data_IF_704614819860
#
_entry.id   IF_704614819860
#
_cell.length_a   1.000
_cell.length_b   1.000
_cell.length_c   1.000
_cell.angle_alpha   90.00
_cell.angle_beta   90.00
_cell.angle_gamma   90.00
#
_symmetry.space_group_name_H-M   'P 1'
#
loop_
_entity.id
_entity.type
_entity.pdbx_description
1 polymer ?
#
# COMPACT_ATOMS: atom_id res chain seq x y z
N UNK A 1 3.48 4.13 -53.14
CA UNK A 1 4.85 3.46 -52.71
C UNK A 1 5.49 4.73 -51.52
N UNK A 2 5.04 5.86 -51.26
CA UNK A 2 5.22 6.88 -49.97
C UNK A 2 4.78 6.36 -48.93
N UNK A 3 3.47 5.76 -48.84
CA UNK A 3 3.44 5.42 -46.82
C UNK A 3 3.69 4.29 -46.37
N UNK A 4 4.39 3.21 -47.25
CA UNK A 4 4.75 2.50 -46.59
C UNK A 4 6.60 2.74 -45.94
N UNK A 5 7.32 3.61 -46.48
CA UNK A 5 8.38 3.81 -46.60
C UNK A 5 8.67 4.77 -45.09
N UNK A 6 7.58 5.65 -44.86
CA UNK A 6 7.28 6.76 -43.31
C UNK A 6 7.21 5.64 -42.30
N UNK A 7 6.38 4.33 -42.72
CA UNK A 7 6.10 3.29 -41.26
C UNK A 7 7.69 3.01 -41.23
N UNK A 8 8.57 2.60 -41.97
CA UNK A 8 9.96 1.57 -41.26
C UNK A 8 10.50 3.28 -41.23
N UNK A 9 10.63 4.43 -41.22
CA UNK A 9 11.40 5.08 -40.64
C UNK A 9 10.95 5.30 -39.63
N UNK A 10 9.75 5.32 -39.16
CA UNK A 10 9.00 5.94 -37.67
C UNK A 10 9.25 4.51 -36.77
N UNK A 11 9.39 3.54 -37.25
CA UNK A 11 9.67 2.20 -36.38
C UNK A 11 11.42 2.20 -36.18
N UNK A 12 11.88 2.06 -37.20
CA UNK A 12 13.76 2.35 -36.68
C UNK A 12 14.05 3.87 -35.85
N UNK A 13 13.33 4.42 -35.64
CA UNK A 13 13.49 5.73 -35.08
C UNK A 13 13.57 5.36 -33.72
N UNK A 14 12.46 4.58 -33.39
CA UNK A 14 11.64 4.20 -32.15
C UNK A 14 12.22 3.17 -31.54
N UNK A 15 12.45 1.69 -32.50
CA UNK A 15 14.13 0.86 -32.20
C UNK A 15 15.19 1.77 -31.73
N UNK A 16 15.59 2.42 -32.61
CA UNK A 16 17.20 2.96 -31.84
C UNK A 16 16.86 3.77 -30.76
N UNK A 17 15.35 4.57 -30.06
CA UNK A 17 15.62 5.49 -29.08
C UNK A 17 15.47 4.14 -27.72
N UNK A 18 14.78 3.41 -27.81
CA UNK A 18 14.56 2.23 -27.04
C UNK A 18 15.58 1.29 -26.65
N UNK A 19 17.01 0.93 -27.67
CA UNK A 19 17.80 0.92 -27.64
C UNK A 19 19.06 1.39 -26.86
N UNK A 20 19.31 2.71 -27.43
CA UNK A 20 19.66 4.18 -26.64
C UNK A 20 19.50 4.28 -24.98
N UNK A 21 17.97 4.27 -24.84
CA UNK A 21 17.52 4.20 -23.34
C UNK A 21 18.50 3.10 -22.69
N UNK A 22 17.76 1.53 -23.25
CA UNK A 22 18.28 0.77 -22.27
C UNK A 22 19.57 0.39 -22.25
N UNK A 23 20.45 0.81 -23.25
CA UNK A 23 22.39 1.21 -23.47
C UNK A 23 22.70 2.08 -22.00
N UNK A 24 22.14 3.35 -22.36
CA UNK A 24 22.19 4.51 -20.88
C UNK A 24 21.84 3.84 -19.35
N UNK A 25 20.81 2.78 -19.77
CA UNK A 25 20.50 2.05 -18.38
C UNK A 25 21.12 1.46 -18.07
N UNK A 26 21.66 0.45 -18.65
CA UNK A 26 23.09 -0.66 -18.73
C UNK A 26 24.39 0.28 -18.09
N UNK A 27 24.63 1.24 -18.92
CA UNK A 27 26.10 1.92 -18.26
C UNK A 27 25.90 2.24 -17.53
N UNK A 28 24.98 3.28 -16.80
CA UNK A 28 24.62 3.72 -15.39
C UNK A 28 24.80 2.62 -14.51
N UNK A 29 24.26 1.06 -14.81
CA UNK A 29 24.01 0.21 -13.66
C UNK A 29 25.84 -0.09 -13.87
N UNK A 30 26.16 -0.50 -14.54
CA UNK A 30 27.45 -0.81 -14.52
C UNK A 30 28.67 -0.11 -13.92
N UNK A 31 28.23 1.40 -14.23
CA UNK A 31 28.76 2.33 -13.60
C UNK A 31 28.72 2.66 -12.14
N UNK A 32 27.77 2.37 -11.47
CA UNK A 32 27.10 2.23 -10.12
C UNK A 32 28.02 1.22 -9.13
N UNK A 33 28.03 -0.06 -9.96
CA UNK A 33 28.81 -1.33 -9.64
C UNK A 33 29.95 -1.51 -9.76
N UNK A 34 30.60 -0.38 -10.38
CA UNK A 34 32.18 -0.71 -10.19
C UNK A 34 32.95 -0.14 -9.35
N UNK A 35 32.39 1.91 -9.13
CA UNK A 35 32.85 2.40 -8.26
C UNK A 35 32.91 1.79 -7.07
N UNK A 36 31.84 1.32 -6.14
CA UNK A 36 32.17 1.03 -4.40
C UNK A 36 32.91 -0.50 -3.82
N UNK A 37 33.47 -0.57 -4.90
CA UNK A 37 34.76 -1.43 -4.08
C UNK A 37 35.58 -1.25 -3.36
N UNK A 38 35.20 -1.08 -2.31
CA UNK A 38 36.28 -0.43 -1.05
C UNK A 38 36.61 -1.87 -0.39
N UNK A 39 37.79 -2.67 -0.61
CA UNK A 39 38.38 -3.51 -0.08
C UNK A 39 39.21 -3.26 0.69
N UNK A 40 38.24 -3.65 1.82
CA UNK A 40 39.36 -3.37 3.40
C UNK A 40 39.47 -5.37 3.59
N UNK A 41 40.48 -5.46 3.65
CA UNK A 41 40.96 -7.16 4.32
C UNK A 41 40.67 -7.04 5.15
N UNK A 42 39.53 -8.44 6.10
CA UNK A 42 39.29 -8.71 7.28
C UNK A 42 39.83 -9.58 7.92
N UNK A 43 40.90 -10.27 8.83
CA UNK A 43 41.55 -11.71 8.96
C UNK A 43 40.48 -12.15 10.05
N UNK A 44 39.43 -13.22 9.44
CA UNK A 44 38.98 -14.36 10.21
C UNK A 44 40.17 -14.95 10.41
N UNK A 45 40.26 -15.72 11.56
CA UNK A 45 40.93 -16.75 12.23
C UNK A 45 40.20 -18.36 12.58
N UNK A 46 39.99 -18.76 11.70
CA UNK A 46 39.31 -20.16 11.99
C UNK A 46 40.51 -21.24 12.96
N UNK A 47 39.79 -21.48 13.95
CA UNK A 47 40.54 -22.76 14.43
C UNK A 47 39.52 -24.04 14.04
N UNK A 48 40.48 -24.81 13.89
CA UNK A 48 40.02 -26.20 13.37
C UNK A 48 39.77 -26.97 14.80
N UNK A 49 39.38 -28.34 14.79
CA UNK A 49 38.91 -29.40 15.84
C UNK A 49 40.37 -29.84 16.60
N UNK A 50 41.42 -29.63 16.19
CA UNK A 50 42.68 -29.90 16.97
C UNK A 50 43.46 -28.51 17.62
N UNK A 51 42.97 -27.53 17.51
CA UNK A 51 43.34 -26.45 18.13
C UNK A 51 44.40 -25.44 17.17
N UNK A 52 45.05 -25.74 16.23
CA UNK A 52 45.70 -25.18 15.08
C UNK A 52 44.71 -24.51 14.10
N UNK A 53 45.19 -22.97 14.48
CA UNK A 53 45.34 -21.51 13.45
C UNK A 53 45.58 -21.90 12.15
N UNK A 54 43.98 -22.20 10.99
CA UNK A 54 44.78 -22.46 9.73
C UNK A 54 44.02 -20.89 9.25
N UNK A 55 44.69 -20.05 8.41
CA UNK A 55 44.61 -19.06 7.87
C UNK A 55 43.55 -19.32 6.55
N UNK A 56 42.36 -19.00 6.97
CA UNK A 56 41.16 -18.99 6.41
C UNK A 56 41.26 -18.19 5.28
N UNK A 57 40.64 -18.68 3.59
CA UNK A 57 40.51 -17.49 2.54
C UNK A 57 39.60 -16.47 3.23
N UNK A 58 39.88 -15.40 2.28
CA UNK A 58 39.18 -13.99 2.54
C UNK A 58 37.41 -14.67 1.89
N UNK A 59 36.61 -14.65 2.63
CA UNK A 59 35.09 -14.62 2.86
C UNK A 59 34.75 -13.28 2.37
N UNK A 60 34.71 -12.40 1.42
CA UNK A 60 33.89 -11.08 0.95
C UNK A 60 32.85 -10.67 1.75
N UNK A 61 32.60 -10.45 2.71
CA UNK A 61 30.88 -9.88 2.86
C UNK A 61 30.83 -8.89 2.46
N UNK A 62 30.33 -8.66 1.04
CA UNK A 62 30.07 -7.52 0.63
C UNK A 62 28.75 -6.87 1.39
N UNK A 63 29.38 -5.99 2.25
CA UNK A 63 28.20 -5.07 3.32
C UNK A 63 27.16 -4.10 2.09
N UNK A 64 26.25 -4.60 1.75
CA UNK A 64 25.81 -3.19 0.89
C UNK A 64 25.56 -2.32 1.40
N UNK A 65 26.13 -1.27 0.74
CA UNK A 65 25.80 0.14 1.67
C UNK A 65 24.45 0.22 1.52
N UNK A 66 24.35 1.16 2.70
CA UNK A 66 22.93 1.44 3.12
C UNK A 66 22.29 2.74 1.96
N UNK A 67 21.38 2.37 1.47
CA UNK A 67 21.01 3.88 -0.04
C UNK A 67 20.40 5.01 1.02
N UNK A 68 21.14 5.94 0.05
CA UNK A 68 21.23 7.87 0.84
C UNK A 68 19.58 7.87 0.74
N UNK A 69 19.29 9.05 1.56
CA UNK A 69 18.03 8.83 2.01
C UNK A 69 17.02 9.60 0.63
N UNK A 70 17.89 10.57 -0.41
CA UNK A 70 17.50 10.75 -1.94
C UNK A 70 17.34 9.69 -2.42
N UNK A 71 18.30 8.56 -2.67
CA UNK A 71 17.94 7.18 -3.06
C UNK A 71 16.75 6.83 -2.97
N UNK A 72 16.05 6.84 -1.44
CA UNK A 72 15.09 6.25 -0.78
C UNK A 72 13.92 7.59 -1.60
N UNK A 73 13.84 8.12 -1.57
CA UNK A 73 12.77 9.41 -1.67
C UNK A 73 12.64 8.87 -3.28
N UNK A 74 13.42 9.03 -4.11
CA UNK A 74 12.97 8.64 -5.59
C UNK A 74 12.48 7.01 -5.73
N UNK A 75 13.14 6.82 -5.01
CA UNK A 75 12.56 5.15 -5.19
C UNK A 75 11.18 4.92 -5.18
N UNK A 76 10.84 5.53 -4.15
CA UNK A 76 9.42 5.82 -3.31
C UNK A 76 8.42 6.48 -4.17
N UNK A 77 8.85 7.43 -4.98
CA UNK A 77 8.15 7.64 -5.84
C UNK A 77 7.91 7.11 -7.15
N UNK A 78 9.46 6.34 -7.51
CA UNK A 78 8.83 5.77 -8.50
C UNK A 78 8.26 4.49 -8.89
N UNK A 79 7.96 3.98 -7.21
CA UNK A 79 7.52 2.82 -7.05
C UNK A 79 6.22 2.71 -6.72
N UNK A 80 5.82 3.96 -6.26
CA UNK A 80 4.26 4.24 -5.54
C UNK A 80 3.33 3.50 -6.31
N UNK A 81 2.13 2.45 -5.53
CA UNK A 81 1.18 2.02 -6.37
C UNK A 81 0.05 2.88 -6.33
N UNK A 82 -0.38 3.26 -7.46
CA UNK A 82 -1.18 4.31 -7.86
C UNK A 82 -2.44 3.34 -7.23
N UNK A 83 -3.09 3.80 -5.90
CA UNK A 83 -4.30 2.77 -5.71
C UNK A 83 -5.59 3.88 -5.73
N UNK A 84 -6.46 3.32 -6.70
CA UNK A 84 -7.82 4.16 -6.73
C UNK A 84 -9.01 3.47 -5.97
N UNK A 85 -9.68 4.57 -5.35
CA UNK A 85 -10.83 3.56 -5.07
C UNK A 85 -12.12 4.16 -4.76
N UNK A 86 -12.70 3.86 -5.61
CA UNK A 86 -14.78 4.06 -6.00
C UNK A 86 -15.88 3.93 -5.14
N UNK A 87 -16.29 4.65 -5.45
CA UNK A 87 -18.15 4.64 -4.30
C UNK A 87 -19.03 4.81 -5.42
N UNK A 88 -19.40 3.18 -5.21
CA UNK A 88 -21.03 3.52 -6.12
C UNK A 88 -22.06 3.32 -4.49
N UNK A 89 -22.47 4.99 -4.78
CA UNK A 89 -23.65 4.60 -3.68
C UNK A 89 -25.20 4.38 -4.08
N UNK A 90 -25.85 3.83 -3.59
CA UNK A 90 -27.16 3.91 -3.72
C UNK A 90 -28.37 3.68 -1.92
N UNK A 91 -29.29 3.75 -2.14
CA UNK A 91 -30.19 4.06 -0.75
C UNK A 91 -29.70 2.51 -0.35
N UNK A 92 -29.29 2.98 1.01
CA UNK A 92 -28.93 1.52 2.13
C UNK A 92 -27.67 1.23 1.56
N UNK A 93 -27.32 0.81 0.42
CA UNK A 93 -25.86 0.63 -0.13
C UNK A 93 -24.79 1.69 -0.73
N UNK A 94 -23.63 0.81 -0.26
CA UNK A 94 -22.02 1.61 -0.61
C UNK A 94 -21.58 0.35 -1.75
N UNK A 95 -20.96 0.14 -2.08
CA UNK A 95 -20.20 -0.53 -2.81
C UNK A 95 -18.85 0.26 -3.20
N UNK A 96 -17.91 -0.65 -2.44
CA UNK A 96 -16.43 -0.04 -2.45
C UNK A 96 -15.93 -0.60 -3.51
N UNK A 97 -14.87 0.20 -4.22
CA UNK A 97 -14.37 -0.97 -5.04
C UNK A 97 -12.85 -0.12 -5.11
N UNK A 98 -11.68 -1.29 -5.32
CA UNK A 98 -10.66 -0.60 -4.79
C UNK A 98 -9.43 -1.21 -6.10
N UNK A 99 -8.89 -0.43 -6.55
CA UNK A 99 -7.94 -1.15 -7.86
C UNK A 99 -6.35 -0.88 -7.29
N UNK A 100 -4.96 -1.45 -6.97
CA UNK A 100 -3.64 -1.19 -7.57
C UNK A 100 -3.36 -1.19 -8.75
N UNK A 101 -2.68 -0.16 -9.07
CA UNK A 101 -1.38 -0.43 -10.42
C UNK A 101 -0.42 -1.72 -9.74
N UNK A 102 -0.06 -1.53 -8.83
CA UNK A 102 1.56 -2.57 -8.44
C UNK A 102 0.55 -3.32 -7.14
N UNK A 103 1.93 -4.47 -6.87
CA UNK A 103 1.15 -5.02 -5.39
C UNK A 103 1.12 -3.85 -4.00
N UNK A 104 0.26 -4.07 -3.62
CA UNK A 104 0.27 -3.32 -2.22
C UNK A 104 0.34 -4.34 -1.17
N UNK A 105 0.54 -4.43 0.06
CA UNK A 105 1.32 -5.20 1.38
C UNK A 105 -0.20 -5.20 1.94
N UNK A 106 -0.17 -4.03 2.58
CA UNK A 106 -1.37 -3.83 3.58
C UNK A 106 -1.87 -2.47 2.99
N UNK A 107 -3.27 -2.04 3.14
CA UNK A 107 -4.17 -1.27 3.15
C UNK A 107 -5.28 -0.96 3.89
N UNK A 108 -5.27 0.00 4.41
CA UNK A 108 -6.51 0.75 5.19
C UNK A 108 -6.76 1.91 4.66
N UNK A 109 -8.42 1.33 4.71
CA UNK A 109 -9.43 2.24 4.64
C UNK A 109 -10.29 2.55 5.98
N UNK A 110 -10.45 3.64 5.91
CA UNK A 110 -11.57 4.44 7.02
C UNK A 110 -12.75 5.19 6.21
N UNK A 111 -13.66 4.48 6.05
CA UNK A 111 -15.19 5.08 5.17
C UNK A 111 -16.27 5.43 6.42
N UNK A 112 -16.52 6.85 6.37
CA UNK A 112 -17.73 7.51 6.90
C UNK A 112 -19.26 6.67 6.28
N UNK A 113 -19.49 6.41 7.37
CA UNK A 113 -21.25 6.16 6.54
C UNK A 113 -22.37 6.58 8.01
N UNK A 114 -23.38 7.38 6.87
CA UNK A 114 -24.32 7.97 7.48
C UNK A 114 -25.36 6.89 8.28
N UNK A 115 -25.48 6.75 8.67
CA UNK A 115 -26.70 5.77 9.36
C UNK A 115 -25.98 3.92 10.66
N UNK A 116 -27.04 3.47 10.39
CA UNK A 116 -26.69 2.35 11.12
C UNK A 116 -25.82 0.93 9.95
N UNK A 117 -25.08 0.32 10.11
CA UNK A 117 -24.58 -0.56 9.42
C UNK A 117 -25.32 -1.87 9.68
N UNK A 118 -25.94 -2.19 8.99
CA UNK A 118 -26.19 -3.58 8.85
C UNK A 118 -25.17 -5.03 8.71
N UNK A 119 -24.53 -4.72 7.41
CA UNK A 119 -23.94 -6.16 6.87
C UNK A 119 -22.73 -5.48 6.53
N UNK A 120 -21.36 -6.45 6.00
CA UNK A 120 -20.17 -5.76 5.32
C UNK A 120 -20.09 -7.07 4.57
N UNK A 121 -20.31 -6.94 3.27
CA UNK A 121 -19.74 -7.97 2.38
C UNK A 121 -18.41 -8.14 1.44
N UNK A 122 -17.67 -8.99 1.56
CA UNK A 122 -16.26 -9.04 1.28
C UNK A 122 -16.56 -10.14 0.02
N UNK A 123 -16.66 -9.24 -1.82
CA UNK A 123 -16.84 -9.84 -2.80
C UNK A 123 -15.17 -10.76 -3.30
N UNK A 124 -14.20 -10.53 -2.55
CA UNK A 124 -13.21 -11.05 -3.18
C UNK A 124 -12.51 -12.51 -3.35
N UNK A 125 -12.09 -12.72 -4.43
CA UNK A 125 -11.43 -13.85 -4.16
C UNK A 125 -9.97 -13.76 -3.28
N UNK A 126 -9.97 -14.79 -2.24
CA UNK A 126 -8.60 -14.56 -1.62
C UNK A 126 -7.10 -14.53 -2.15
N UNK A 127 -7.21 -15.22 -3.18
CA UNK A 127 -5.67 -15.11 -4.19
C UNK A 127 -5.93 -13.95 -4.59
N UNK A 128 -7.00 -12.98 -4.78
CA UNK A 128 -6.64 -11.56 -5.28
C UNK A 128 -6.15 -10.53 -4.26
N UNK A 129 -6.90 -10.50 -2.81
CA UNK A 129 -6.40 -10.10 -1.41
C UNK A 129 -7.15 -10.75 -0.25
N UNK A 130 -6.38 -10.40 0.48
CA UNK A 130 -7.06 -10.87 2.35
C UNK A 130 -7.11 -10.10 3.25
N UNK A 131 -8.90 -9.99 3.33
CA UNK A 131 -9.28 -9.12 4.15
C UNK A 131 -9.49 -9.42 5.71
N UNK A 132 -8.36 -9.00 6.49
CA UNK A 132 -8.05 -9.00 7.88
C UNK A 132 -8.95 -8.83 8.81
N UNK A 133 -9.54 -7.76 8.77
CA UNK A 133 -10.53 -7.04 9.67
C UNK A 133 -11.39 -5.66 8.84
N UNK A 134 -12.47 -5.90 9.15
CA UNK A 134 -13.74 -5.08 8.98
C UNK A 134 -14.16 -4.56 10.84
N UNK A 135 -14.16 -3.25 10.88
CA UNK A 135 -14.80 -3.06 12.41
C UNK A 135 -15.47 -1.60 11.54
N UNK A 136 -16.79 -1.72 12.68
CA UNK A 136 -17.48 -1.09 12.55
C UNK A 136 -17.50 -0.01 14.06
N UNK A 137 -16.60 1.33 13.74
CA UNK A 137 -17.08 2.43 15.03
C UNK A 137 -17.76 3.35 15.02
N UNK A 138 -18.35 3.50 15.86
CA UNK A 138 -19.32 4.35 16.69
C UNK A 138 -20.25 3.24 17.48
N UNK A 139 -21.31 4.62 17.83
CA UNK A 139 -22.38 3.60 18.70
C UNK A 139 -23.22 2.49 17.71
N UNK A 140 -23.31 2.19 16.87
CA UNK A 140 -23.74 2.07 15.51
C UNK A 140 -25.34 1.77 15.60
N UNK A 141 -26.00 2.91 15.84
CA UNK A 141 -27.13 3.50 15.68
C UNK A 141 -27.99 4.38 14.81
N UNK A 142 -29.49 4.07 14.42
CA UNK A 142 -30.18 4.57 13.43
C UNK A 142 -29.67 6.35 13.38
N UNK A 143 -29.38 6.79 14.40
CA UNK A 143 -29.28 8.33 14.49
C UNK A 143 -27.28 8.26 14.32
N UNK A 144 -26.88 7.35 14.30
CA UNK A 144 -25.25 7.62 14.43
C UNK A 144 -24.63 7.79 13.24
N UNK A 145 -23.41 8.65 13.20
CA UNK A 145 -21.98 8.58 11.94
C UNK A 145 -21.31 7.21 12.48
N UNK A 146 -21.13 6.06 11.66
CA UNK A 146 -20.33 4.93 11.81
C UNK A 146 -19.54 4.93 11.18
N UNK A 147 -18.15 4.95 11.59
CA UNK A 147 -17.10 4.65 9.91
C UNK A 147 -16.65 3.03 10.58
N UNK A 148 -16.31 2.71 8.78
CA UNK A 148 -16.19 1.49 8.46
C UNK A 148 -14.80 1.00 8.33
N UNK A 149 -14.11 0.84 9.05
CA UNK A 149 -12.35 0.36 9.20
C UNK A 149 -12.39 -0.70 8.26
N UNK A 150 -11.71 -1.11 7.16
CA UNK A 150 -11.27 -2.26 6.14
C UNK A 150 -9.37 -2.24 6.55
N UNK A 151 -9.09 -3.60 6.69
CA UNK A 151 -7.92 -3.87 6.65
C UNK A 151 -7.13 -4.71 5.90
N UNK A 152 -6.46 -4.93 4.24
CA UNK A 152 -6.73 -5.68 3.31
C UNK A 152 -5.13 -6.05 3.22
N UNK A 153 -4.70 -7.11 3.12
CA UNK A 153 -3.55 -7.57 2.81
C UNK A 153 -2.97 -7.90 1.13
N UNK A 154 -1.90 -8.35 0.85
CA UNK A 154 -2.14 -9.24 -0.90
C UNK A 154 -2.33 -8.21 -1.54
N UNK A 155 -3.29 -7.33 -1.83
CA UNK A 155 -3.54 -6.67 -2.89
C UNK A 155 -2.70 -7.05 -4.25
N UNK A 156 -3.01 -7.91 -4.64
CA UNK A 156 -2.46 -8.36 -6.50
C UNK A 156 -3.10 -6.43 -7.34
N UNK A 157 -1.79 -6.52 -8.14
CA UNK A 157 -1.91 -5.43 -8.92
C UNK A 157 -3.06 -5.70 -10.04
N UNK A 158 -3.61 -4.44 -10.63
CA UNK A 158 -5.03 -4.40 -11.74
C UNK A 158 -5.93 -5.04 -11.12
N UNK A 159 -6.11 -6.13 -10.28
CA UNK A 159 -7.13 -6.96 -9.92
C UNK A 159 -8.34 -5.74 -8.94
N UNK A 160 -9.38 -5.61 -9.11
CA UNK A 160 -10.50 -4.91 -9.02
C UNK A 160 -11.41 -5.88 -7.52
N UNK A 161 -10.65 -5.24 -6.47
CA UNK A 161 -11.82 -5.45 -5.12
C UNK A 161 -13.02 -4.65 -4.82
N UNK A 162 -14.13 -5.56 -4.54
CA UNK A 162 -14.98 -5.07 -4.44
C UNK A 162 -15.76 -5.63 -3.03
N UNK A 163 -16.22 -4.32 -1.93
CA UNK A 163 -16.97 -4.32 -0.82
C UNK A 163 -18.09 -3.85 -0.79
N UNK A 164 -19.34 -4.55 -0.57
CA UNK A 164 -20.73 -4.72 -0.46
C UNK A 164 -21.16 -3.79 0.79
N UNK A 165 -21.51 -2.72 1.52
CA UNK A 165 -21.88 -2.27 3.20
C UNK A 165 -23.33 -2.17 2.72
N UNK A 166 -24.18 -3.03 3.42
CA UNK A 166 -25.18 -2.63 4.10
C UNK A 166 -25.89 -2.28 4.88
N UNK A 167 -26.55 -0.82 4.82
CA UNK A 167 -26.86 0.10 5.37
C UNK A 167 -28.39 0.70 5.93
N UNK A 168 -28.44 0.67 7.06
CA UNK A 168 -29.94 1.74 7.50
C UNK A 168 -29.50 3.64 7.30
N UNK A 169 -29.90 4.09 6.31
CA UNK A 169 -29.75 5.50 6.17
C UNK A 169 -30.19 6.21 7.58
N UNK A 170 -29.58 7.49 7.46
CA UNK A 170 -29.69 8.52 8.59
C UNK A 170 -30.97 9.22 8.25
N UNK A 171 -31.60 9.52 8.12
CA UNK A 171 -33.39 10.45 7.96
C UNK A 171 -32.16 11.81 7.01
N UNK A 172 -32.83 12.42 6.05
CA UNK A 172 -32.34 12.89 5.07
C UNK A 172 -31.60 14.83 5.22
N UNK A 173 -32.13 15.24 6.58
CA UNK A 173 -32.45 15.94 7.26
C UNK A 173 -30.80 16.37 7.95
N UNK A 174 -30.11 15.42 8.60
CA UNK A 174 -28.52 15.55 9.08
C UNK A 174 -27.79 15.38 8.04
N UNK A 175 -26.75 16.68 8.47
CA UNK A 175 -25.47 17.06 7.69
C UNK A 175 -24.50 16.80 8.65
N UNK A 176 -23.69 16.16 8.36
CA UNK A 176 -22.09 16.02 9.27
C UNK A 176 -20.88 16.28 9.01
N UNK A 177 -20.18 17.32 9.60
CA UNK A 177 -19.04 17.93 8.74
C UNK A 177 -17.98 16.53 9.16
N UNK A 178 -17.17 16.21 7.66
CA UNK A 178 -16.31 15.47 7.91
C UNK A 178 -16.82 13.74 7.25
N UNK A 179 -17.91 13.64 7.12
CA UNK A 179 -18.27 12.56 6.50
C UNK A 179 -18.28 12.60 4.95
N UNK A 180 -17.88 13.86 4.26
CA UNK A 180 -17.46 13.56 2.91
C UNK A 180 -16.43 13.09 2.21
N UNK A 181 -15.89 12.67 2.97
CA UNK A 181 -14.27 12.29 3.10
C UNK A 181 -13.87 10.81 3.51
N UNK A 182 -13.16 9.97 3.26
CA UNK A 182 -12.37 8.95 4.00
C UNK A 182 -11.00 9.17 3.54
N UNK A 183 -10.43 8.01 4.69
CA UNK A 183 -8.98 7.82 4.86
C UNK A 183 -8.35 6.73 4.21
N UNK A 184 -7.35 7.35 3.36
CA UNK A 184 -6.44 5.57 2.89
C UNK A 184 -5.16 5.95 3.38
N UNK A 185 -5.03 4.43 3.77
CA UNK A 185 -3.49 4.41 4.13
C UNK A 185 -2.97 3.05 3.64
N UNK A 186 -1.45 2.64 2.78
CA UNK A 186 -0.93 1.70 2.21
C UNK A 186 0.20 1.51 2.29
N UNK A 187 0.88 0.09 2.49
CA UNK A 187 2.47 -0.02 2.35
C UNK A 187 2.54 -0.57 1.29
N UNK A 188 3.59 -0.62 0.96
CA UNK A 188 4.18 -1.67 -0.35
C UNK A 188 5.26 -1.72 -0.25
N UNK A 189 6.16 -2.96 -0.89
CA UNK A 189 7.83 -3.61 -1.17
C UNK A 189 8.09 -2.88 -2.20
N UNK A 190 9.75 -2.20 -2.03
CA UNK A 190 10.37 -2.44 -3.22
C UNK A 190 11.65 -2.48 -3.02
N UNK A 191 12.79 -3.13 -3.65
CA UNK A 191 14.02 -3.15 -3.72
C UNK A 191 14.41 -3.77 -2.36
N UNK A 192 13.63 -4.32 -1.56
CA UNK A 192 13.56 -4.83 0.02
C UNK A 192 13.06 -3.38 0.88
N UNK A 193 13.46 -2.31 0.46
CA UNK A 193 12.73 -1.00 1.33
C UNK A 193 11.07 -1.44 1.31
N UNK A 194 10.50 -0.67 2.40
CA UNK A 194 8.92 -0.70 3.11
C UNK A 194 8.82 0.65 2.93
N UNK A 195 7.97 0.98 2.25
CA UNK A 195 7.24 2.43 1.86
C UNK A 195 5.69 2.49 2.11
N UNK A 196 5.11 3.47 2.55
CA UNK A 196 3.91 3.88 3.28
C UNK A 196 3.60 5.09 2.69
N UNK A 197 2.12 5.28 2.26
CA UNK A 197 1.62 6.54 2.03
C UNK A 197 0.10 6.48 2.94
N UNK A 198 -0.40 7.76 3.29
CA UNK A 198 -1.71 8.38 3.60
C UNK A 198 -1.73 9.65 3.11
N UNK A 199 -3.38 9.30 3.18
CA UNK A 199 -3.97 10.79 2.28
C UNK A 199 -5.33 10.60 2.66
N UNK A 200 -6.00 11.52 2.99
CA UNK A 200 -7.16 11.99 3.05
C UNK A 200 -7.61 12.30 1.72
N UNK A 201 -8.95 12.01 1.03
CA UNK A 201 -10.01 12.13 -0.25
C UNK A 201 -10.84 12.31 -0.27
N UNK A 202 -11.80 13.37 -0.93
CA UNK A 202 -13.44 13.52 -0.95
C UNK A 202 -14.00 12.37 -1.50
N UNK A 203 -15.19 12.34 -0.90
CA UNK A 203 -15.84 10.76 -1.37
C UNK A 203 -16.51 11.44 -2.58
N UNK A 204 -16.67 12.94 -2.90
CA UNK A 204 -17.51 13.09 -4.13
C UNK A 204 -16.69 13.33 -5.27
N UNK A 205 -15.71 13.86 -5.28
CA UNK A 205 -14.56 13.76 -6.59
C UNK A 205 -13.01 13.11 -6.64
N UNK A 206 -13.10 12.14 -5.66
CA UNK A 206 -11.84 11.00 -5.39
C UNK A 206 -10.26 12.05 -5.37
N UNK A 207 -10.83 13.33 -5.21
CA UNK A 207 -9.37 14.05 -5.08
C UNK A 207 -8.66 14.40 -3.76
N UNK A 208 -7.57 14.15 -3.78
CA UNK A 208 -6.98 14.64 -2.48
C UNK A 208 -7.30 15.64 -1.29
N UNK A 209 -7.49 15.79 0.06
CA UNK A 209 -8.15 17.10 0.50
C UNK A 209 -6.83 17.07 1.74
N UNK A 210 -7.20 18.07 2.35
CA UNK A 210 -6.50 18.30 3.58
C UNK A 210 -6.97 17.55 4.57
N UNK A 211 -6.59 17.06 5.75
CA UNK A 211 -6.63 16.41 6.92
C UNK A 211 -7.74 16.99 7.52
N UNK A 212 -8.74 16.49 7.85
CA UNK A 212 -10.33 17.67 8.27
C UNK A 212 -9.42 17.97 9.97
N UNK A 213 -9.76 19.16 10.46
CA UNK A 213 -9.67 19.84 11.40
C UNK A 213 -10.63 19.34 12.46
N UNK A 214 -10.92 17.93 12.55
CA UNK A 214 -12.03 17.46 13.19
C UNK A 214 -11.23 17.07 14.70
N UNK A 215 -11.61 17.55 15.85
CA UNK A 215 -11.26 17.30 17.36
C UNK A 215 -12.62 16.37 17.83
N UNK A 216 -12.76 15.24 17.41
CA UNK A 216 -13.64 14.09 17.68
C UNK A 216 -13.00 13.85 19.44
N UNK A 217 -13.64 14.40 20.41
CA UNK A 217 -13.47 13.64 22.04
C UNK A 217 -13.84 12.63 21.60
N UNK A 218 -12.30 11.23 21.99
CA UNK A 218 -12.48 10.15 22.36
C UNK A 218 -11.65 9.45 21.73
N UNK A 219 -10.85 9.54 20.49
CA UNK A 219 -10.14 8.63 19.83
C UNK A 219 -8.68 9.53 18.77
N UNK A 220 -8.00 9.14 19.27
CA UNK A 220 -6.52 9.12 18.54
C UNK A 220 -6.72 8.29 17.24
N UNK A 221 -7.05 8.61 15.91
CA UNK A 221 -7.42 7.65 14.62
C UNK A 221 -5.50 7.46 14.51
N UNK A 222 -5.08 6.35 15.31
CA UNK A 222 -3.54 5.84 14.57
C UNK A 222 -3.83 5.20 13.45
N UNK A 223 -4.28 5.37 12.36
CA UNK A 223 -4.27 5.07 11.07
C UNK A 223 -2.53 4.63 10.59
N UNK A 224 -2.05 4.23 11.88
CA UNK A 224 -0.39 4.11 11.06
C UNK A 224 -0.68 2.51 10.33
N UNK A 225 -0.40 2.21 9.33
CA UNK A 225 -0.20 0.92 8.57
C UNK A 225 0.47 -0.09 9.59
N UNK A 226 -0.50 -0.88 10.55
CA UNK A 226 0.16 -1.75 11.40
C UNK A 226 0.97 -3.09 11.04
N UNK A 227 1.65 -2.93 12.28
CA UNK A 227 2.86 -4.28 12.24
C UNK A 227 1.62 -5.21 12.57
N UNK A 228 2.29 -6.88 11.87
CA UNK A 228 1.50 -7.88 12.18
C UNK A 228 0.75 -8.58 13.38
N UNK A 229 1.62 -7.85 14.24
CA UNK A 229 1.26 -8.29 15.94
C UNK A 229 0.07 -7.64 16.00
N UNK A 230 0.02 -5.96 15.57
CA UNK A 230 -0.80 -5.09 15.96
C UNK A 230 -2.50 -5.52 15.39
N UNK A 231 -2.26 -5.77 14.42
CA UNK A 231 -3.10 -6.95 13.12
C UNK A 231 -3.80 -8.32 13.91
N UNK A 232 -3.09 -8.67 14.58
CA UNK A 232 -2.88 -9.95 15.34
C UNK A 232 -4.09 -9.60 16.84
N UNK A 233 -3.49 -8.55 16.96
CA UNK A 233 -4.38 -7.99 18.43
C UNK A 233 -5.73 -7.32 18.12
N UNK A 234 -5.47 -6.45 17.18
CA UNK A 234 -7.15 -6.06 16.61
C UNK A 234 -8.45 -7.40 16.01
N UNK A 235 -7.53 -8.41 15.43
CA UNK A 235 -8.53 -9.41 15.41
C UNK A 235 -8.78 -10.06 16.30
N UNK A 236 -8.18 -10.56 17.84
CA UNK A 236 -8.36 -11.33 18.73
C UNK A 236 -9.38 -9.87 19.55
N UNK A 237 -9.27 -8.91 19.51
CA UNK A 237 -9.70 -7.54 20.28
C UNK A 237 -11.56 -7.81 19.34
N UNK A 238 -11.10 -8.14 18.07
CA UNK A 238 -12.98 -7.93 17.28
C UNK A 238 -13.21 -9.29 17.49
N UNK A 239 -12.61 -11.11 17.67
CA UNK A 239 -13.34 -12.00 17.87
C UNK A 239 -13.71 -11.58 19.47
N UNK A 240 -13.13 -11.06 20.71
CA UNK A 240 -13.92 -11.09 21.99
C UNK A 240 -15.02 -10.13 21.69
N UNK A 241 -15.05 -9.27 20.77
CA UNK A 241 -16.32 -8.13 21.15
C UNK A 241 -17.72 -8.87 20.34
N UNK A 242 -17.73 -9.77 19.43
CA UNK A 242 -18.38 -10.86 19.16
C UNK A 242 -19.20 -11.92 19.84
N UNK A 243 -18.67 -11.75 21.06
CA UNK A 243 -19.28 -13.15 22.00
C UNK A 243 -18.98 -14.69 21.27
N UNK A 244 -17.89 -14.41 20.35
CA UNK A 244 -17.47 -16.27 19.40
C UNK A 244 -16.41 -16.40 21.27
N UNK A 245 -15.94 -16.35 21.78
CA UNK A 245 -15.39 -16.97 22.52
C UNK A 245 -16.06 -16.75 24.32
#
# INVERSE_FOLDING_TARGET
MGQFIFWIIMVTIGGLWTAYATLQMTDSWNKLHKQNIETKPSMNTVVNGNGNIVAGGNVNIQKTAEPSQADLERQKIESDPKVAVNFERKQGEILVKIRAEKNVTTLALDIPVLGKIVNIHDNNSVADAVTRSKRVVGANSDASVNNIELLIDDIKPFKELSYKIIFQPLPANIFVAGTDRYQISYKWQFVGNSFSKERWVSLQTGKPVDRPQIQVRGFNVINKALSPEEVKKLYEDGLKKRELE
#
